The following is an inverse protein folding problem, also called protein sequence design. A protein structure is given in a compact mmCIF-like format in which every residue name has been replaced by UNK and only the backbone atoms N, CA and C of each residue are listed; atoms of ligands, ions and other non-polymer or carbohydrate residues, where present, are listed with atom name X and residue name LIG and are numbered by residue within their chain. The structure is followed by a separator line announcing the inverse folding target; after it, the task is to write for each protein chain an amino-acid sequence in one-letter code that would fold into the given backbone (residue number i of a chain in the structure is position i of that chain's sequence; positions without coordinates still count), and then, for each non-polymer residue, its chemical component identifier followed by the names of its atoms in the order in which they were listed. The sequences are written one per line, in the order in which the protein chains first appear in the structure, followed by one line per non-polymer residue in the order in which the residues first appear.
data_IF_569395212861
#
_entry.id   IF_569395212861
#
_cell.length_a   1.000
_cell.length_b   1.000
_cell.length_c   1.000
_cell.angle_alpha   90.00
_cell.angle_beta   90.00
_cell.angle_gamma   90.00
#
_symmetry.space_group_name_H-M   'P 1'
#
loop_
_entity.id
_entity.type
_entity.pdbx_description
1 polymer ?
#
# COMPACT_ATOMS: atom_id res chain seq x y z
N UNK A 1 -2.38 -7.62 30.49
CA UNK A 1 -1.77 -8.21 29.66
C UNK A 1 -0.70 -6.81 29.88
N UNK A 2 0.91 -7.28 30.10
CA UNK A 2 1.66 -6.76 30.20
C UNK A 2 2.65 -6.88 28.52
N UNK A 3 2.09 -6.21 27.61
CA UNK A 3 2.74 -5.94 26.12
C UNK A 3 3.96 -5.32 26.30
N UNK A 4 5.11 -5.82 26.67
CA UNK A 4 6.49 -5.68 26.45
C UNK A 4 6.27 -5.09 25.06
N UNK A 5 7.84 -4.25 25.08
CA UNK A 5 7.79 -3.22 23.28
C UNK A 5 8.44 -4.35 23.19
N UNK A 6 8.34 -5.05 21.76
CA UNK A 6 8.88 -6.06 20.76
C UNK A 6 10.24 -5.42 19.99
N UNK A 7 10.99 -5.34 21.09
CA UNK A 7 12.52 -4.77 19.90
C UNK A 7 12.70 -5.16 18.84
N UNK A 8 12.84 -6.45 18.58
CA UNK A 8 12.61 -6.98 16.54
C UNK A 8 11.86 -6.54 16.28
N UNK A 9 11.05 -6.55 16.40
CA UNK A 9 9.56 -5.85 15.61
C UNK A 9 9.49 -4.38 15.05
N UNK A 10 9.86 -3.66 16.27
CA UNK A 10 10.48 -2.02 15.89
C UNK A 10 11.86 -1.71 15.12
N UNK A 11 12.71 -2.94 15.55
CA UNK A 11 13.97 -2.94 14.16
C UNK A 11 13.31 -3.05 12.84
N UNK A 12 12.67 -4.38 12.78
CA UNK A 12 12.35 -4.37 11.06
C UNK A 12 11.11 -3.40 10.74
N UNK A 13 10.60 -2.40 11.57
CA UNK A 13 9.66 -1.53 11.42
C UNK A 13 10.75 -0.32 10.97
N UNK A 14 11.56 0.28 11.45
CA UNK A 14 12.52 1.35 11.25
C UNK A 14 13.18 1.17 9.88
N UNK A 15 13.95 -0.29 9.90
CA UNK A 15 14.60 -1.21 8.74
C UNK A 15 13.79 -0.58 7.24
N UNK A 16 12.40 -1.10 7.59
CA UNK A 16 11.61 -1.41 6.42
C UNK A 16 11.17 0.40 6.10
N UNK A 17 10.90 1.16 7.13
CA UNK A 17 10.81 2.75 6.59
C UNK A 17 12.06 3.70 6.13
N UNK A 18 12.86 3.25 6.92
CA UNK A 18 14.47 3.75 5.96
C UNK A 18 14.80 3.05 4.48
N UNK A 19 14.44 2.21 4.65
CA UNK A 19 14.55 1.59 2.91
C UNK A 19 13.72 1.95 2.22
N UNK A 20 11.97 2.35 2.45
CA UNK A 20 11.04 2.91 1.19
C UNK A 20 11.32 4.63 1.66
N UNK A 21 12.15 5.12 2.38
CA UNK A 21 12.26 6.66 2.43
C UNK A 21 13.67 6.59 1.38
N UNK A 22 14.48 5.66 2.03
CA UNK A 22 16.04 5.91 0.92
C UNK A 22 15.59 5.75 -0.45
N UNK A 23 14.98 4.79 -1.00
CA UNK A 23 14.67 4.40 -2.10
C UNK A 23 13.76 5.26 -2.66
N UNK A 24 12.67 6.07 -1.86
CA UNK A 24 12.09 6.97 -2.91
C UNK A 24 13.11 8.50 -3.10
N UNK A 25 14.20 9.13 -1.83
CA UNK A 25 15.62 9.45 -2.67
C UNK A 25 16.02 9.60 -3.77
N UNK A 26 16.55 8.33 -3.63
CA UNK A 26 17.07 7.26 -4.79
C UNK A 26 16.66 7.49 -5.93
N UNK A 27 15.48 7.37 -6.33
CA UNK A 27 14.46 7.14 -7.33
C UNK A 27 14.06 8.47 -7.95
N UNK A 28 13.34 9.45 -6.79
CA UNK A 28 12.98 10.53 -7.06
C UNK A 28 14.36 11.81 -7.64
N UNK A 29 15.43 11.28 -7.55
CA UNK A 29 16.91 11.90 -7.40
C UNK A 29 17.26 11.87 -9.37
N UNK A 30 16.91 10.65 -9.75
CA UNK A 30 17.10 10.28 -11.16
C UNK A 30 16.13 10.57 -11.91
N UNK A 31 15.20 11.08 -11.61
CA UNK A 31 14.09 11.75 -12.78
C UNK A 31 14.53 13.64 -12.96
N UNK A 32 14.79 13.71 -14.09
CA UNK A 32 14.98 15.27 -14.52
C UNK A 32 13.43 15.83 -15.49
N UNK A 33 12.84 15.06 -15.80
CA UNK A 33 11.87 15.51 -16.34
C UNK A 33 10.22 15.47 -16.35
N UNK A 34 9.24 16.37 -16.23
CA UNK A 34 8.16 16.05 -15.71
C UNK A 34 7.32 14.57 -16.27
N UNK A 35 7.46 15.04 -17.56
CA UNK A 35 6.72 13.52 -18.42
C UNK A 35 7.30 12.39 -17.99
N UNK A 36 8.78 11.68 -17.33
CA UNK A 36 9.47 10.86 -16.77
C UNK A 36 8.89 10.78 -15.21
N UNK A 37 8.81 11.94 -14.51
CA UNK A 37 8.15 11.73 -13.57
C UNK A 37 6.68 11.33 -13.30
N UNK A 38 6.05 11.58 -14.23
CA UNK A 38 4.27 11.13 -13.79
C UNK A 38 3.60 10.27 -14.60
N UNK A 39 4.75 9.75 -15.85
CA UNK A 39 3.96 8.69 -16.80
C UNK A 39 5.29 8.03 -16.90
N UNK A 40 6.53 7.87 -16.27
CA UNK A 40 7.54 6.89 -16.28
C UNK A 40 8.11 6.66 -18.11
N UNK A 41 7.95 7.96 -19.14
CA UNK A 41 7.68 7.61 -20.10
C UNK A 41 7.24 7.24 -20.86
N UNK A 42 6.04 6.61 -20.28
CA UNK A 42 5.48 5.21 -20.66
C UNK A 42 5.92 3.91 -20.99
N UNK A 43 6.98 3.83 -20.11
CA UNK A 43 7.75 2.24 -20.21
C UNK A 43 7.61 1.44 -18.98
N UNK A 44 6.98 1.62 -18.16
CA UNK A 44 6.33 0.54 -17.15
C UNK A 44 5.45 -0.49 -18.10
N UNK A 45 6.03 -1.82 -17.56
CA UNK A 45 5.13 -2.51 -18.03
C UNK A 45 3.65 -2.73 -17.24
N UNK A 46 2.70 -3.38 -18.05
CA UNK A 46 1.04 -3.28 -17.02
C UNK A 46 1.03 -4.09 -16.28
N UNK A 47 1.82 -4.98 -16.18
CA UNK A 47 1.79 -5.70 -14.59
C UNK A 47 2.55 -5.40 -13.68
N UNK A 48 3.50 -4.25 -13.67
CA UNK A 48 3.80 -3.93 -12.47
C UNK A 48 3.17 -2.72 -12.40
N UNK A 49 2.71 -1.91 -13.59
CA UNK A 49 1.67 -0.87 -13.13
C UNK A 49 0.58 -1.55 -12.42
N UNK A 50 0.11 -2.28 -12.51
CA UNK A 50 -0.93 -3.45 -11.79
C UNK A 50 -0.68 -3.53 -10.59
N UNK A 51 0.26 -4.05 -9.95
CA UNK A 51 0.80 -4.43 -9.14
C UNK A 51 0.87 -3.16 -8.34
N UNK A 52 1.41 -1.94 -8.67
CA UNK A 52 1.97 -0.92 -8.15
C UNK A 52 -0.22 -0.10 -7.41
N UNK A 53 -0.93 0.06 -8.78
CA UNK A 53 -2.00 0.33 -8.30
C UNK A 53 -2.44 -0.48 -7.07
N UNK A 54 -2.90 -1.67 -7.04
CA UNK A 54 -3.16 -2.69 -5.95
C UNK A 54 -2.35 -2.43 -4.68
N UNK A 55 -1.21 -2.13 -4.57
CA UNK A 55 -0.73 -1.77 -3.18
C UNK A 55 -1.26 -0.42 -2.96
N UNK A 56 -1.45 0.43 -3.88
CA UNK A 56 -2.16 1.90 -3.16
C UNK A 56 -3.17 1.56 -2.96
N UNK A 57 -4.05 0.76 -3.55
CA UNK A 57 -5.71 0.59 -2.76
C UNK A 57 -5.08 0.03 -1.59
N UNK A 58 -4.55 -1.21 -1.68
CA UNK A 58 -4.62 -1.98 -0.21
C UNK A 58 -3.69 -0.99 0.81
N UNK A 59 -4.16 0.27 0.84
CA UNK A 59 -3.47 1.04 2.11
C UNK A 59 -3.65 0.57 3.79
N UNK A 60 -3.10 1.44 4.60
CA UNK A 60 -3.65 1.05 6.42
C UNK A 60 -4.94 1.51 6.75
N UNK A 61 -5.59 2.12 5.67
CA UNK A 61 -6.95 2.67 6.06
C UNK A 61 -7.63 1.45 5.61
N UNK A 62 -7.40 1.22 4.54
CA UNK A 62 -8.10 0.10 3.80
C UNK A 62 -8.08 -1.38 4.76
N UNK A 63 -7.15 -1.67 5.24
CA UNK A 63 -6.62 -2.60 5.84
C UNK A 63 -7.25 -2.56 6.99
N UNK A 64 -7.16 -1.54 8.54
CA UNK A 64 -7.53 -1.34 9.12
C UNK A 64 -9.26 -1.24 9.29
N UNK A 65 -10.09 -0.67 8.19
CA UNK A 65 -11.19 -0.67 8.22
C UNK A 65 -12.00 -2.02 7.48
N UNK A 66 -11.73 -2.86 6.99
CA UNK A 66 -12.00 -4.10 6.77
C UNK A 66 -12.08 -4.99 7.75
N UNK A 67 -11.16 -4.85 8.44
CA UNK A 67 -10.74 -5.53 10.50
C UNK A 67 -11.66 -4.69 10.99
N UNK A 68 -11.73 -3.78 11.26
CA UNK A 68 -12.51 -2.98 12.02
C UNK A 68 -14.39 -3.37 11.69
N UNK A 69 -14.46 -3.52 10.43
CA UNK A 69 -15.64 -3.75 9.85
C UNK A 69 -16.26 -5.20 10.19
N UNK A 70 -15.18 -6.23 9.71
CA UNK A 70 -15.27 -7.72 10.61
C UNK A 70 -15.57 -7.97 11.98
N UNK A 71 -14.66 -6.99 12.65
CA UNK A 71 -14.60 -7.21 14.36
C UNK A 71 -15.82 -6.76 15.05
N UNK A 72 -16.85 -5.69 13.51
CA UNK A 72 -18.67 -5.36 14.49
C UNK A 72 -19.22 -6.21 13.91
N UNK A 73 -19.30 -6.33 12.37
CA UNK A 73 -20.13 -7.10 11.75
C UNK A 73 -20.15 -8.74 11.77
N UNK A 74 -18.87 -9.10 11.99
CA UNK A 74 -18.71 -10.61 11.63
C UNK A 74 -18.72 -10.97 10.27
N UNK A 75 -18.83 -12.02 9.83
CA UNK A 75 -18.83 -12.85 8.44
C UNK A 75 -19.24 -11.57 7.18
N UNK A 76 -20.58 -10.82 7.55
CA UNK A 76 -21.25 -10.37 7.01
C UNK A 76 -20.37 -8.58 6.87
N UNK A 77 -19.44 -8.55 7.46
CA UNK A 77 -18.22 -7.68 6.89
C UNK A 77 -17.10 -8.09 6.12
N UNK A 78 -17.07 -9.24 5.87
CA UNK A 78 -16.11 -9.59 5.04
C UNK A 78 -16.94 -9.28 3.25
N UNK A 79 -18.04 -9.44 3.34
CA UNK A 79 -18.47 -9.03 1.98
C UNK A 79 -18.63 -7.43 1.36
N UNK A 80 -17.95 -6.89 2.31
CA UNK A 80 -18.08 -5.41 1.93
C UNK A 80 -16.67 -5.32 1.53
N UNK A 81 -15.76 -6.11 2.12
CA UNK A 81 -14.14 -5.90 1.77
C UNK A 81 -14.27 -6.71 0.25
N UNK A 82 -14.97 -7.46 -0.37
CA UNK A 82 -14.92 -7.59 -1.30
C UNK A 82 -15.61 -7.02 -2.66
N UNK A 83 -16.72 -6.14 -1.68
CA UNK A 83 -17.07 -4.61 -2.45
C UNK A 83 -16.24 -3.59 -2.47
N UNK A 84 -15.35 -3.41 -1.84
CA UNK A 84 -14.58 -2.51 -1.81
C UNK A 84 -13.27 -2.87 -2.69
N UNK A 85 -13.05 -4.33 -3.50
CA UNK A 85 -12.18 -4.42 -3.64
C UNK A 85 -12.72 -4.28 -5.14
N UNK A 86 -13.87 -4.75 -5.63
CA UNK A 86 -14.54 -4.86 -6.61
C UNK A 86 -14.56 -3.35 -7.26
N UNK A 87 -14.96 -2.18 -6.26
CA UNK A 87 -14.94 -1.05 -6.95
C UNK A 87 -13.56 -0.40 -7.41
N UNK A 88 -12.49 -0.44 -6.53
CA UNK A 88 -11.14 -0.81 -7.43
C UNK A 88 -11.00 -1.26 -8.81
N UNK A 89 -11.59 -1.97 -9.76
CA UNK A 89 -11.86 -2.37 -10.68
C UNK A 89 -12.41 -1.05 -11.77
N UNK A 90 -13.32 -0.55 -11.34
CA UNK A 90 -14.29 0.81 -11.26
C UNK A 90 -13.59 2.00 -11.71
N UNK A 91 -12.43 2.17 -10.46
CA UNK A 91 -11.88 3.66 -10.49
C UNK A 91 -10.67 3.69 -11.06
N UNK A 92 -10.46 2.71 -12.03
CA UNK A 92 -9.13 2.52 -13.23
C UNK A 92 -10.03 3.07 -14.61
#
# INVERSE_FOLDING_TARGET
MIYGVSYIALVFFILFVALVIGLSFYLGRKTKSASKYYAAGGQIHWSVNGIAFAGDYLSAASFLGICGMIAISGFDGFLYAIGFLAGWIVAL
#
